data_IF_518768466294
#
_entry.id   IF_518768466294
#
_cell.length_a   1.000
_cell.length_b   1.000
_cell.length_c   1.000
_cell.angle_alpha   90.00
_cell.angle_beta   90.00
_cell.angle_gamma   90.00
#
_symmetry.space_group_name_H-M   'P 1'
#
loop_
_entity.id
_entity.type
_entity.pdbx_description
1 polymer ?
#
# COMPACT_ATOMS: atom_id res chain seq x y z
N UNK A 1 21.07 1.67 -22.02
CA UNK A 1 19.62 2.03 -21.65
C UNK A 1 19.56 2.58 -20.41
N UNK A 2 18.71 3.64 -20.37
CA UNK A 2 18.35 4.20 -18.65
C UNK A 2 17.30 3.99 -18.34
N UNK A 3 16.79 3.69 -17.72
CA UNK A 3 15.75 2.85 -16.93
C UNK A 3 15.14 4.53 -16.59
N UNK A 4 13.83 4.59 -16.23
CA UNK A 4 12.95 5.65 -15.86
C UNK A 4 12.84 5.57 -14.47
N UNK A 5 13.03 4.28 -14.05
CA UNK A 5 13.37 3.71 -12.60
C UNK A 5 13.86 2.46 -11.92
N UNK A 6 14.62 2.59 -11.17
CA UNK A 6 15.62 1.50 -10.97
C UNK A 6 15.07 1.04 -9.37
N UNK A 7 13.93 -0.03 -9.11
CA UNK A 7 14.14 -0.64 -7.62
C UNK A 7 15.39 -0.56 -6.84
N UNK A 8 15.37 0.13 -5.39
CA UNK A 8 16.04 -0.49 -4.94
C UNK A 8 15.80 -1.49 -3.69
N UNK A 9 16.32 -2.58 -4.17
CA UNK A 9 15.46 -4.41 -3.76
C UNK A 9 16.59 -4.95 -3.11
N UNK A 10 16.98 -5.38 -1.88
CA UNK A 10 17.85 -6.18 -2.02
C UNK A 10 17.51 -7.60 -1.23
N UNK A 11 18.20 -8.40 -1.02
CA UNK A 11 18.03 -10.09 -0.42
C UNK A 11 17.27 -9.52 0.34
N UNK A 12 17.04 -8.94 1.40
CA UNK A 12 16.00 -8.75 2.20
C UNK A 12 14.65 -9.08 2.05
N UNK A 13 14.51 -8.07 1.23
CA UNK A 13 13.34 -7.76 0.52
C UNK A 13 12.65 -8.92 -0.05
N UNK A 14 13.46 -10.04 -0.55
CA UNK A 14 13.25 -11.02 -1.63
C UNK A 14 13.05 -12.01 -0.78
N UNK A 15 13.76 -12.06 0.37
CA UNK A 15 13.93 -13.14 1.54
C UNK A 15 12.23 -12.79 1.97
N UNK A 16 12.19 -11.90 2.57
CA UNK A 16 10.33 -11.48 3.27
C UNK A 16 9.57 -12.07 2.70
N UNK A 17 9.87 -11.86 1.07
CA UNK A 17 8.47 -12.29 0.07
C UNK A 17 8.38 -14.19 -0.20
N UNK A 18 9.66 -14.42 -0.47
CA UNK A 18 9.37 -16.18 -0.24
C UNK A 18 8.79 -16.57 1.21
N UNK A 19 9.49 -16.35 2.13
CA UNK A 19 9.39 -16.80 3.31
C UNK A 19 7.15 -16.57 3.52
N UNK A 20 6.93 -15.28 3.23
CA UNK A 20 5.27 -15.25 2.77
C UNK A 20 4.65 -16.18 1.90
N UNK A 21 5.40 -16.68 0.64
CA UNK A 21 5.08 -17.44 0.27
C UNK A 21 4.84 -18.91 0.73
N UNK A 22 5.62 -19.15 1.61
CA UNK A 22 5.38 -20.48 1.78
C UNK A 22 4.95 -20.82 3.11
N UNK A 23 4.19 -19.67 3.80
CA UNK A 23 3.21 -19.49 4.49
C UNK A 23 1.49 -19.54 4.10
N UNK A 24 1.59 -19.52 2.72
CA UNK A 24 0.12 -19.77 2.00
C UNK A 24 -0.44 -18.70 2.18
N UNK A 25 -0.27 -17.88 2.80
CA UNK A 25 -1.16 -16.38 3.12
C UNK A 25 -0.51 -15.43 1.80
N UNK A 26 -1.07 -16.01 0.48
CA UNK A 26 -1.07 -14.82 -0.43
C UNK A 26 -1.73 -13.94 -0.86
N UNK A 27 -2.79 -13.98 -0.33
CA UNK A 27 -4.25 -12.76 -0.32
C UNK A 27 -3.87 -12.25 1.38
N UNK A 28 -5.15 -11.39 1.58
CA UNK A 28 -4.93 -11.03 2.63
C UNK A 28 -4.56 -11.81 3.88
N UNK A 29 -3.40 -11.25 5.03
CA UNK A 29 -3.19 -12.12 6.00
C UNK A 29 -2.22 -11.52 6.99
N UNK A 30 -1.65 -12.50 7.76
CA UNK A 30 -0.72 -11.66 8.78
C UNK A 30 0.55 -10.59 8.04
N UNK A 31 0.77 -10.83 7.32
CA UNK A 31 1.63 -10.06 6.49
C UNK A 31 1.02 -8.68 6.23
N UNK A 32 0.08 -8.17 5.47
CA UNK A 32 -0.48 -7.38 5.38
C UNK A 32 -0.89 -6.59 6.88
N UNK A 33 -1.63 -7.09 7.52
CA UNK A 33 -2.24 -6.96 8.74
C UNK A 33 -0.60 -5.77 9.47
N UNK A 34 0.90 -6.53 9.59
CA UNK A 34 1.78 -6.16 9.95
C UNK A 34 2.35 -4.73 9.15
N UNK A 35 2.09 -5.23 8.20
CA UNK A 35 2.50 -4.08 7.62
C UNK A 35 1.81 -2.60 7.28
N UNK A 36 0.24 -2.83 7.64
CA UNK A 36 -0.96 -1.64 8.27
C UNK A 36 -0.32 -1.51 9.24
N UNK A 37 -0.10 -2.10 10.39
CA UNK A 37 0.52 -1.25 11.72
C UNK A 37 1.74 -0.91 11.90
N UNK A 38 2.92 -1.42 11.27
CA UNK A 38 4.02 -0.45 11.16
C UNK A 38 4.11 0.96 10.22
N UNK A 39 3.56 0.59 9.04
CA UNK A 39 2.90 2.03 8.40
C UNK A 39 2.33 3.07 8.85
N UNK A 40 1.08 2.63 9.62
CA UNK A 40 0.33 3.69 10.32
C UNK A 40 1.55 3.97 11.98
N UNK A 41 2.46 3.23 12.15
CA UNK A 41 2.93 3.79 13.01
C UNK A 41 4.13 4.81 12.82
N UNK A 42 5.14 4.49 11.65
CA UNK A 42 5.90 5.27 10.62
C UNK A 42 5.29 6.87 9.90
N UNK A 43 4.29 6.57 9.45
CA UNK A 43 3.48 8.10 9.34
C UNK A 43 2.62 8.58 10.18
N UNK A 44 2.89 8.27 11.89
CA UNK A 44 1.67 8.42 12.24
C UNK A 44 0.74 9.03 12.52
N UNK A 45 -0.20 8.22 11.60
CA UNK A 45 -1.53 8.18 11.47
C UNK A 45 -1.87 7.01 12.29
N UNK A 46 -3.25 6.89 12.87
CA UNK A 46 -4.42 6.65 13.65
C UNK A 46 -4.36 4.77 13.35
N UNK A 47 -4.84 4.66 11.99
CA UNK A 47 -4.83 3.57 11.25
C UNK A 47 -4.09 3.39 9.43
N UNK A 48 -3.88 2.52 9.11
CA UNK A 48 -3.33 2.47 7.74
C UNK A 48 -4.37 1.22 7.16
N UNK A 49 -5.12 1.53 6.03
CA UNK A 49 -5.30 -0.07 5.44
C UNK A 49 -4.75 -0.10 4.00
N UNK A 50 -4.28 -1.29 3.70
CA UNK A 50 -3.75 -1.79 2.47
C UNK A 50 -4.63 -2.10 1.33
N UNK A 51 -4.73 -1.51 0.37
CA UNK A 51 -5.58 -1.85 -1.15
C UNK A 51 -4.43 -2.64 -2.21
N UNK A 52 -4.92 -3.04 -3.03
CA UNK A 52 -4.52 -3.18 -3.91
C UNK A 52 -3.80 -2.30 -5.27
N UNK A 53 -3.91 -1.23 -5.03
CA UNK A 53 -2.94 -0.43 -5.87
C UNK A 53 -3.47 0.90 -5.40
N UNK A 54 -2.42 2.26 -5.48
CA UNK A 54 -2.82 2.91 -5.92
C UNK A 54 -3.48 4.20 -6.03
N UNK A 55 -4.20 3.80 -7.43
CA UNK A 55 -5.36 4.10 -7.99
C UNK A 55 -7.02 3.85 -7.08
N UNK A 56 -6.81 2.56 -6.85
CA UNK A 56 -7.92 2.15 -5.76
C UNK A 56 -8.06 3.11 -4.64
N UNK A 57 -6.75 3.21 -3.89
CA UNK A 57 -6.55 3.83 -2.70
C UNK A 57 -6.58 5.57 -2.52
N UNK A 58 -6.68 5.95 -4.26
CA UNK A 58 -7.24 7.19 -4.55
C UNK A 58 -8.45 6.87 -4.49
N UNK A 59 -8.96 6.21 -5.29
CA UNK A 59 -10.71 6.54 -5.14
C UNK A 59 -11.27 6.15 -3.95
N UNK A 60 -10.94 5.52 -3.15
CA UNK A 60 -11.27 4.54 -1.79
C UNK A 60 -11.03 6.23 -0.88
N UNK A 61 -10.34 6.96 -0.98
CA UNK A 61 -10.06 8.00 -0.21
C UNK A 61 -11.13 9.31 -0.87
N UNK A 62 -11.21 9.27 -2.07
CA UNK A 62 -12.42 10.62 -2.52
C UNK A 62 -14.38 9.90 -2.10
N UNK A 63 -13.93 8.35 -1.64
CA UNK A 63 -15.60 8.40 -1.33
C UNK A 63 -15.54 7.95 0.23
N UNK A 64 -14.81 7.84 0.85
CA UNK A 64 -15.20 7.87 2.45
C UNK A 64 -15.04 9.38 2.98
N UNK A 65 -14.23 10.29 1.62
CA UNK A 65 -14.00 11.66 2.14
C UNK A 65 -15.85 12.47 1.84
N UNK A 66 -16.55 11.48 1.19
CA UNK A 66 -18.05 12.17 0.67
C UNK A 66 -17.79 12.90 -0.44
N UNK A 67 -17.07 12.59 -1.28
CA UNK A 67 -16.38 14.05 -2.52
C UNK A 67 -17.32 12.62 -3.50
N UNK A 68 -18.26 13.68 -4.62
CA UNK A 68 -19.22 13.40 -5.43
C UNK A 68 -19.64 14.44 -6.50
N UNK A 69 -20.36 13.81 -7.49
CA UNK A 69 -20.70 14.62 -8.17
C UNK A 69 -20.68 16.32 -8.11
N UNK A 70 -20.09 17.36 -8.80
CA UNK A 70 -20.76 18.61 -7.98
C UNK A 70 -18.91 19.15 -7.42
N UNK A 71 -18.33 17.63 -6.63
CA UNK A 71 -17.15 18.89 -6.30
C UNK A 71 -15.93 18.29 -7.01
N UNK A 72 -15.26 19.50 -6.53
CA UNK A 72 -13.72 19.96 -7.14
C UNK A 72 -12.65 19.57 -6.54
N UNK A 73 -11.61 18.35 -6.38
CA UNK A 73 -10.23 18.13 -6.40
C UNK A 73 -9.09 19.04 -6.59
N UNK A 74 -8.08 19.40 -5.82
CA UNK A 74 -6.78 20.11 -6.64
C UNK A 74 -6.12 19.20 -6.68
N UNK A 75 -5.34 18.44 -7.87
CA UNK A 75 -3.99 17.61 -7.82
C UNK A 75 -2.98 18.01 -8.89
N UNK A 76 -1.82 17.54 -8.25
CA UNK A 76 -0.72 17.76 -9.29
C UNK A 76 -0.75 17.31 -10.61
#
# INVERSE_FOLDING_TARGET
MIPIAKPYLTKKEAKAAYDTILTGWITQGPRVAEFEQKFAAYTGAKYAVAVSNCTTALHLAMIVSGIGPGDEVICP
#
